data_IF_174329294366
#
_entry.id   IF_174329294366
#
_cell.length_a   1.000
_cell.length_b   1.000
_cell.length_c   1.000
_cell.angle_alpha   90.00
_cell.angle_beta   90.00
_cell.angle_gamma   90.00
#
_symmetry.space_group_name_H-M   'P 1'
#
loop_
_entity.id
_entity.type
_entity.pdbx_description
1 polymer ?
#
# COMPACT_ATOMS: atom_id res chain seq x y z
N UNK A 1 -11.63 -11.18 12.31
CA UNK A 1 -11.47 -10.87 13.56
C UNK A 1 -10.83 -9.80 14.31
N UNK A 2 -9.08 -9.68 14.03
CA UNK A 2 -8.97 -8.41 14.52
C UNK A 2 -9.26 -7.03 14.35
N UNK A 3 -9.83 -7.03 12.83
CA UNK A 3 -10.52 -5.51 12.68
C UNK A 3 -11.66 -5.45 13.89
N UNK A 4 -12.87 -6.52 14.34
CA UNK A 4 -13.58 -6.38 15.68
C UNK A 4 -12.77 -6.19 15.97
N UNK A 5 -12.33 -6.76 16.74
CA UNK A 5 -11.56 -6.32 18.07
C UNK A 5 -10.72 -4.73 17.81
N UNK A 6 -10.30 -4.52 16.86
CA UNK A 6 -9.37 -3.15 17.22
C UNK A 6 -10.77 -1.80 17.56
N UNK A 7 -11.95 -2.47 16.72
CA UNK A 7 -12.90 -1.01 16.97
C UNK A 7 -13.54 -1.69 18.45
N UNK A 8 -13.57 -2.96 18.84
CA UNK A 8 -14.71 -3.14 19.92
C UNK A 8 -13.68 -2.96 21.13
N UNK A 9 -12.51 -2.50 20.97
CA UNK A 9 -11.54 -1.94 22.19
C UNK A 9 -10.93 -0.76 22.08
N UNK A 10 -11.36 0.15 20.97
CA UNK A 10 -11.76 1.78 20.68
C UNK A 10 -9.92 2.05 20.03
N UNK A 11 -9.08 1.31 19.17
CA UNK A 11 -7.83 1.36 19.76
C UNK A 11 -7.62 2.48 18.92
N UNK A 12 -7.49 3.44 18.97
CA UNK A 12 -7.58 5.11 18.57
C UNK A 12 -6.00 5.10 18.18
N UNK A 13 -5.13 4.74 18.89
CA UNK A 13 -3.65 4.69 18.68
C UNK A 13 -3.21 3.65 17.38
N UNK A 14 -4.09 2.61 16.92
CA UNK A 14 -3.97 1.92 15.91
C UNK A 14 -4.08 2.21 14.49
N UNK A 15 -3.08 2.20 13.74
CA UNK A 15 -2.82 2.87 12.41
C UNK A 15 -2.80 1.34 11.35
N UNK A 16 -3.48 0.44 10.75
CA UNK A 16 -3.42 -0.11 9.82
C UNK A 16 -3.11 0.49 8.21
N UNK A 17 -2.46 0.01 7.89
CA UNK A 17 -1.99 0.25 6.29
C UNK A 17 -2.07 -0.77 5.47
N UNK A 18 -2.90 -1.07 4.47
CA UNK A 18 -3.00 -1.93 3.11
C UNK A 18 -2.15 -1.30 2.06
N UNK A 19 -1.59 -2.19 2.05
CA UNK A 19 -0.72 -2.19 0.55
C UNK A 19 -1.31 -2.19 -0.46
N UNK A 20 -1.75 -1.55 -1.24
CA UNK A 20 -2.71 -1.86 -2.41
C UNK A 20 -1.80 -2.07 -3.61
N UNK A 21 -1.21 -2.68 -3.43
CA UNK A 21 -0.33 -2.76 -5.27
C UNK A 21 -1.42 -3.55 -6.28
N UNK A 22 -2.54 -4.07 -5.85
CA UNK A 22 -3.27 -4.72 -6.93
C UNK A 22 -2.53 -6.09 -7.31
N UNK A 23 -1.85 -6.82 -6.92
CA UNK A 23 -0.74 -7.37 -7.95
C UNK A 23 -0.28 -8.66 -6.42
N UNK A 24 -0.92 -9.99 -6.82
CA UNK A 24 -0.46 -11.49 -6.05
C UNK A 24 0.74 -12.58 -7.07
N UNK A 25 1.24 -13.40 -6.32
CA UNK A 25 2.29 -14.19 -7.04
C UNK A 25 1.12 -14.31 -8.44
N UNK A 26 0.07 -14.72 -8.52
CA UNK A 26 -0.70 -14.96 -9.15
C UNK A 26 -0.79 -14.47 -10.78
N UNK A 27 -0.64 -13.21 -10.45
CA UNK A 27 -1.58 -11.55 -11.18
C UNK A 27 -2.91 -11.36 -10.67
N UNK A 28 -3.12 -10.22 -11.48
CA UNK A 28 -4.07 -9.15 -10.39
C UNK A 28 -4.72 -9.29 -9.79
N UNK A 29 -4.70 -8.61 -8.58
CA UNK A 29 -5.84 -9.17 -7.24
C UNK A 29 -7.28 -9.82 -7.73
N UNK A 30 -7.98 -8.61 -8.53
CA UNK A 30 -9.26 -8.68 -8.44
C UNK A 30 -9.19 -9.91 -9.33
N UNK A 31 -8.68 -10.30 -10.35
CA UNK A 31 -9.08 -11.36 -11.26
C UNK A 31 -8.84 -13.06 -10.57
N UNK A 32 -7.96 -13.33 -9.19
CA UNK A 32 -7.75 -14.14 -8.41
C UNK A 32 -8.31 -14.18 -7.33
N UNK A 33 -8.82 -13.24 -6.64
CA UNK A 33 -9.62 -12.95 -5.21
C UNK A 33 -10.11 -11.89 -5.23
N UNK A 34 -11.36 -11.50 -6.26
CA UNK A 34 -11.43 -9.82 -5.73
C UNK A 34 -11.52 -9.57 -4.03
N UNK A 35 -11.17 -8.33 -3.97
CA UNK A 35 -11.05 -7.64 -3.02
C UNK A 35 -13.01 -6.93 -2.38
N UNK A 36 -13.28 -6.58 -4.17
CA UNK A 36 -14.81 -5.75 -3.84
C UNK A 36 -14.14 -4.55 -3.34
N UNK A 37 -14.66 -3.57 -2.58
CA UNK A 37 -14.83 -2.37 -1.95
C UNK A 37 -14.12 -2.90 -0.46
N UNK A 38 -12.45 -2.36 -0.29
CA UNK A 38 -11.68 -2.70 1.43
C UNK A 38 -12.21 -1.60 1.68
N UNK A 39 -12.81 -0.62 1.37
CA UNK A 39 -13.13 1.03 2.29
C UNK A 39 -14.44 0.70 2.84
N UNK A 40 -15.48 -0.13 2.29
CA UNK A 40 -16.68 -0.56 2.98
C UNK A 40 -16.09 -1.86 3.49
N UNK A 41 -15.16 -2.44 3.70
CA UNK A 41 -15.19 -3.43 4.63
C UNK A 41 -14.88 -3.12 5.76
N UNK A 42 -13.85 -2.22 5.79
CA UNK A 42 -13.29 -1.68 7.20
C UNK A 42 -14.26 -0.74 7.70
N UNK A 43 -15.25 -0.15 7.17
CA UNK A 43 -16.06 0.84 7.38
C UNK A 43 -16.98 0.18 8.34
N UNK A 44 -17.50 -0.99 7.87
CA UNK A 44 -18.68 -1.98 8.21
C UNK A 44 -17.89 -2.40 9.74
N UNK A 45 -16.60 -2.35 9.94
CA UNK A 45 -16.25 -2.84 11.21
C UNK A 45 -15.89 -1.93 12.18
N UNK A 46 -16.10 -0.56 11.68
CA UNK A 46 -16.36 0.84 12.43
C UNK A 46 -14.93 1.49 12.58
N UNK A 47 -14.11 1.04 11.29
CA UNK A 47 -12.62 1.51 11.26
C UNK A 47 -12.76 3.40 10.33
N UNK A 48 -12.22 3.96 11.06
CA UNK A 48 -11.56 5.17 10.19
C UNK A 48 -10.84 4.64 8.84
N UNK A 49 -11.17 5.54 7.73
CA UNK A 49 -10.83 4.63 6.72
C UNK A 49 -10.12 6.34 5.92
N UNK A 50 -8.83 6.20 5.25
CA UNK A 50 -8.35 7.15 4.52
C UNK A 50 -7.69 6.31 3.28
N UNK A 51 -8.46 6.75 2.30
CA UNK A 51 -7.92 6.43 0.97
C UNK A 51 -6.66 7.59 0.64
N UNK A 52 -5.40 6.81 0.01
CA UNK A 52 -4.24 7.45 -0.04
C UNK A 52 -3.81 6.45 -1.83
N UNK A 53 -4.25 8.09 -2.37
CA UNK A 53 -4.26 7.88 -4.18
C UNK A 53 -3.16 7.37 -4.63
N UNK A 54 -2.04 7.59 -4.23
CA UNK A 54 -0.44 7.26 -4.13
C UNK A 54 -0.31 7.69 -2.99
N UNK A 55 0.17 5.70 -2.66
CA UNK A 55 0.63 5.47 -1.82
C UNK A 55 1.75 5.28 -2.07
N UNK A 56 2.73 6.05 -2.96
CA UNK A 56 4.17 5.70 -3.06
C UNK A 56 4.86 7.37 -2.84
N UNK A 57 3.43 8.15 -2.85
CA UNK A 57 3.88 9.75 -2.51
C UNK A 57 4.43 10.01 -0.75
N UNK A 58 5.12 10.51 -0.90
CA UNK A 58 5.63 10.62 0.65
C UNK A 58 4.47 12.08 1.54
N UNK A 59 4.25 13.08 0.81
CA UNK A 59 3.42 13.78 1.12
C UNK A 59 2.00 13.12 1.54
N UNK A 60 1.71 12.63 0.18
CA UNK A 60 0.03 12.06 0.64
C UNK A 60 -0.22 11.10 1.89
N UNK A 61 0.89 10.23 2.23
CA UNK A 61 1.24 9.34 3.03
C UNK A 61 1.31 10.61 4.90
N UNK A 62 2.60 11.43 4.68
CA UNK A 62 2.53 12.23 5.49
C UNK A 62 1.09 12.79 5.93
N UNK A 63 -0.06 13.01 5.26
CA UNK A 63 -0.88 13.52 5.26
C UNK A 63 -2.44 12.68 5.89
N UNK A 64 -1.90 11.43 5.50
CA UNK A 64 -2.39 10.81 5.93
C UNK A 64 -2.38 10.17 7.55
N UNK A 65 -0.86 10.26 7.76
CA UNK A 65 -0.73 10.13 8.71
C UNK A 65 -1.50 11.17 10.02
N UNK A 66 -0.96 12.17 9.67
CA UNK A 66 -1.69 13.57 9.89
C UNK A 66 -2.89 13.32 10.62
N UNK A 67 -3.97 12.74 9.47
CA UNK A 67 -5.37 12.58 9.90
C UNK A 67 -5.69 11.50 11.06
N UNK A 68 -4.65 10.65 10.93
CA UNK A 68 -4.92 9.38 11.56
C UNK A 68 -4.61 9.45 13.16
N UNK A 69 -3.65 10.66 13.55
CA UNK A 69 -2.87 10.97 14.67
C UNK A 69 -4.14 12.00 15.22
N UNK A 70 -5.27 12.32 14.28
CA UNK A 70 -6.16 13.31 14.98
C UNK A 70 -7.45 12.55 15.13
N UNK A 71 -7.77 11.52 14.25
CA UNK A 71 -8.87 10.35 14.62
C UNK A 71 -8.49 9.71 16.19
N UNK A 72 -10.22 9.82 17.08
CA UNK A 72 -10.00 9.44 18.45
C UNK A 72 -11.43 8.32 18.12
N UNK A 73 -11.30 7.32 19.08
CA UNK A 73 -12.02 6.69 19.60
C UNK A 73 -12.41 5.33 19.02
N UNK A 74 -11.62 5.04 18.18
CA UNK A 74 -11.82 3.99 16.43
C UNK A 74 -10.12 4.04 16.06
N UNK A 75 -9.97 3.33 15.46
CA UNK A 75 -8.85 2.73 14.75
C UNK A 75 -9.05 3.26 13.58
N UNK A 76 -8.00 3.73 12.44
CA UNK A 76 -7.17 4.01 11.05
C UNK A 76 -7.02 3.06 10.71
N UNK A 77 -7.61 2.82 9.24
CA UNK A 77 -7.08 2.55 7.88
C UNK A 77 -6.45 3.04 6.93
N UNK A 78 -5.18 3.27 6.69
CA UNK A 78 -4.69 3.48 5.50
C UNK A 78 -5.03 2.76 4.25
N UNK A 79 -6.15 2.59 3.45
CA UNK A 79 -6.07 2.18 2.03
C UNK A 79 -4.72 2.70 0.81
N UNK A 80 -3.16 2.18 0.91
CA UNK A 80 -2.26 2.96 -0.19
C UNK A 80 -2.77 2.37 -0.98
N UNK A 81 -3.06 3.17 -2.39
CA UNK A 81 -2.55 2.44 -3.92
C UNK A 81 -1.25 2.84 -4.22
N UNK A 82 -0.55 1.98 -4.02
CA UNK A 82 0.93 1.53 -4.54
C UNK A 82 1.12 0.90 -5.71
N UNK A 83 2.32 1.50 -6.45
CA UNK A 83 3.03 0.70 -7.74
C UNK A 83 3.66 -0.46 -6.71
N UNK A 84 3.61 -1.81 -7.40
CA UNK A 84 4.80 -2.81 -6.93
C UNK A 84 5.81 -1.99 -7.64
N UNK A 85 7.13 -2.77 -6.91
CA UNK A 85 8.49 -2.51 -7.62
C UNK A 85 8.42 -0.78 -8.01
N UNK A 86 7.75 0.47 -7.27
CA UNK A 86 8.10 1.96 -8.10
C UNK A 86 9.25 2.25 -7.84
N UNK A 87 9.85 2.42 -9.33
CA UNK A 87 11.14 2.89 -9.23
C UNK A 87 12.00 2.96 -10.20
N UNK A 88 11.73 1.63 -11.03
CA UNK A 88 12.44 1.11 -12.05
C UNK A 88 11.34 0.27 -13.05
N UNK A 89 11.69 0.65 -14.35
CA UNK A 89 10.82 -0.05 -15.14
C UNK A 89 10.64 -1.44 -14.92
N UNK A 90 12.02 -2.03 -14.96
CA UNK A 90 11.92 -3.52 -14.45
C UNK A 90 11.40 -4.53 -14.07
N UNK A 91 11.04 -3.75 -12.60
CA UNK A 91 10.44 -4.01 -11.68
C UNK A 91 8.44 -3.28 -11.40
N UNK A 92 9.03 -2.54 -12.21
CA UNK A 92 6.97 -1.51 -11.80
C UNK A 92 5.67 -2.58 -12.22
N UNK A 93 4.64 -2.70 -12.09
CA UNK A 93 3.74 -3.32 -11.87
C UNK A 93 3.43 -4.66 -12.24
N UNK A 94 4.83 -5.44 -11.86
CA UNK A 94 4.98 -7.00 -12.24
C UNK A 94 4.69 -7.90 -11.47
N UNK A 95 3.99 -8.95 -11.33
CA UNK A 95 3.93 -9.98 -10.70
C UNK A 95 4.70 -11.10 -10.76
N UNK A 96 5.53 -11.31 -11.16
CA UNK A 96 6.88 -12.30 -11.49
C UNK A 96 7.93 -11.41 -10.79
N UNK A 97 8.00 -10.51 -10.15
CA UNK A 97 8.86 -10.20 -9.01
C UNK A 97 8.24 -10.19 -7.63
N UNK A 98 7.31 -11.07 -7.52
CA UNK A 98 7.06 -11.81 -5.96
C UNK A 98 7.70 -12.47 -5.24
N UNK A 99 8.55 -12.82 -6.07
CA UNK A 99 9.52 -13.33 -5.42
C UNK A 99 11.14 -13.92 -6.24
N UNK A 100 11.04 -12.38 -7.26
CA UNK A 100 11.83 -13.03 -8.37
C UNK A 100 13.02 -12.27 -7.50
N UNK A 101 14.43 -12.74 -7.73
CA UNK A 101 15.37 -12.24 -7.04
C UNK A 101 16.80 -11.94 -8.78
N UNK A 102 16.70 -10.26 -8.82
CA UNK A 102 16.84 -10.20 -10.13
C UNK A 102 18.44 -10.79 -10.65
N UNK A 103 18.14 -10.75 -11.88
CA UNK A 103 19.95 -11.14 -12.41
C UNK A 103 20.98 -10.15 -12.58
N UNK A 104 22.55 -10.35 -12.58
CA UNK A 104 23.40 -9.20 -12.52
C UNK A 104 22.92 -8.45 -13.87
N UNK A 105 22.37 -8.79 -14.90
CA UNK A 105 21.81 -7.66 -16.04
C UNK A 105 20.80 -6.86 -15.11
N UNK A 106 19.70 -7.39 -14.92
CA UNK A 106 18.47 -6.97 -14.40
C UNK A 106 18.76 -5.70 -12.88
N UNK A 107 19.81 -5.91 -12.10
CA UNK A 107 20.35 -5.45 -10.90
C UNK A 107 21.00 -4.24 -11.49
N UNK A 108 22.19 -4.32 -12.85
CA UNK A 108 22.43 -3.49 -13.28
C UNK A 108 21.70 -2.51 -14.08
N UNK A 109 20.89 -2.64 -14.73
CA UNK A 109 19.48 -2.12 -14.98
C UNK A 109 18.73 -1.58 -14.01
N UNK A 110 17.87 -1.79 -13.09
CA UNK A 110 17.62 -1.29 -11.83
C UNK A 110 18.57 -0.20 -10.80
N UNK A 111 19.74 -0.40 -11.04
CA UNK A 111 20.72 0.51 -10.47
C UNK A 111 20.97 1.77 -11.00
N UNK A 112 20.62 1.84 -12.63
CA UNK A 112 21.06 2.94 -13.86
C UNK A 112 19.71 3.75 -13.22
N UNK A 113 18.04 2.80 -13.45
CA UNK A 113 17.24 3.92 -13.31
C UNK A 113 17.34 5.00 -12.12
N UNK A 114 17.25 4.06 -10.91
CA UNK A 114 17.54 4.67 -9.33
C UNK A 114 18.59 5.58 -9.70
N UNK A 115 19.54 6.17 -10.65
CA UNK A 115 20.07 7.04 -10.81
C UNK A 115 19.98 8.13 -11.47
N UNK A 116 19.59 7.19 -12.61
CA UNK A 116 18.72 8.72 -13.97
C UNK A 116 17.94 9.71 -13.01
N UNK A 117 17.05 8.45 -11.87
CA UNK A 117 15.73 9.36 -10.62
C UNK A 117 16.32 10.69 -9.76
N UNK A 118 17.32 10.04 -9.40
CA UNK A 118 18.26 10.28 -8.43
C UNK A 118 18.46 12.06 -8.92
N UNK A 119 18.98 12.35 -10.20
CA UNK A 119 19.67 13.33 -10.81
C UNK A 119 17.90 14.03 -11.36
N UNK A 120 16.95 14.10 -11.08
CA UNK A 120 15.35 14.55 -11.81
C UNK A 120 14.94 15.16 -10.10
N UNK A 121 15.61 14.98 -8.97
CA UNK A 121 14.84 15.39 -7.96
C UNK A 121 15.65 16.59 -7.37
#
# INVERSE_FOLDING_TARGET
>A
EAAMAGHQYKLDNLCAIVDRNRLQISGNTEDVMGHDDLHERFRSFGWHVIDVADGNSIEQLHAAFEEAKQTKGQPTVLIANTVKGKGSAVMEDKASWHHHVPSQEEYEQIMKDFEERKEQL
#
